data_IF_980004536309
#
_entry.id   IF_980004536309
#
_cell.length_a   1.000
_cell.length_b   1.000
_cell.length_c   1.000
_cell.angle_alpha   90.00
_cell.angle_beta   90.00
_cell.angle_gamma   90.00
#
_symmetry.space_group_name_H-M   'P 1'
#
loop_
_entity.id
_entity.type
_entity.pdbx_description
1 polymer ?
#
# COMPACT_ATOMS: atom_id res chain seq x y z
N UNK A 1 20.47 -12.49 -10.13
CA UNK A 1 19.66 -11.13 -9.83
C UNK A 1 20.06 -11.39 -8.34
N UNK A 2 20.33 -10.33 -7.82
CA UNK A 2 20.07 -9.89 -6.33
C UNK A 2 18.92 -10.32 -5.82
N UNK A 3 19.02 -10.88 -4.59
CA UNK A 3 17.72 -10.72 -3.94
C UNK A 3 17.58 -9.55 -2.78
N UNK A 4 15.83 -9.23 -3.53
CA UNK A 4 16.15 -7.68 -2.56
C UNK A 4 15.76 -7.97 -1.13
N UNK A 5 16.01 -7.32 -0.39
CA UNK A 5 16.66 -6.56 1.13
C UNK A 5 15.23 -6.46 1.75
N UNK A 6 14.65 -7.47 2.55
CA UNK A 6 13.44 -6.90 3.91
C UNK A 6 13.87 -6.40 5.00
N UNK A 7 14.14 -5.65 5.51
CA UNK A 7 14.12 -5.35 7.22
C UNK A 7 12.96 -5.44 7.89
N UNK A 8 13.18 -6.46 8.88
CA UNK A 8 12.43 -6.53 9.84
C UNK A 8 12.63 -6.84 11.12
N UNK A 9 11.21 -6.36 12.13
CA UNK A 9 11.85 -5.07 13.05
C UNK A 9 10.26 -5.07 13.94
N UNK A 10 10.86 -5.93 15.18
CA UNK A 10 10.07 -6.05 16.14
C UNK A 10 10.47 -6.47 17.38
N UNK A 11 10.34 -7.07 18.62
CA UNK A 11 11.04 -7.13 19.79
C UNK A 11 11.44 -7.94 20.39
N UNK A 12 9.89 -9.02 19.95
CA UNK A 12 9.62 -10.21 20.16
C UNK A 12 10.77 -11.15 18.91
N UNK A 13 11.86 -11.93 19.68
CA UNK A 13 12.43 -12.73 18.66
C UNK A 13 11.53 -14.03 17.90
N UNK A 14 10.61 -14.44 18.27
CA UNK A 14 10.12 -15.48 17.61
C UNK A 14 8.90 -14.99 16.61
N UNK A 15 8.67 -13.67 16.80
CA UNK A 15 8.34 -13.03 15.73
C UNK A 15 9.05 -12.90 14.38
N UNK A 16 10.37 -12.24 14.65
CA UNK A 16 10.98 -11.95 13.85
C UNK A 16 11.54 -13.36 13.03
N UNK A 17 11.79 -14.05 14.21
CA UNK A 17 12.21 -15.44 13.13
C UNK A 17 10.88 -16.19 12.41
N UNK A 18 9.89 -16.30 13.09
CA UNK A 18 8.35 -16.62 11.95
C UNK A 18 8.84 -15.88 10.68
N UNK A 19 8.60 -14.55 10.86
CA UNK A 19 8.83 -13.79 9.47
C UNK A 19 9.82 -14.15 8.52
N UNK A 20 10.88 -14.26 8.95
CA UNK A 20 12.26 -14.12 8.33
C UNK A 20 12.14 -15.97 7.90
N UNK A 21 11.75 -16.99 8.39
CA UNK A 21 11.89 -18.32 7.84
C UNK A 21 10.66 -18.19 6.60
N UNK A 22 9.11 -17.44 6.92
CA UNK A 22 8.40 -17.46 5.61
C UNK A 22 9.35 -16.57 4.44
N UNK A 23 9.84 -15.43 4.25
CA UNK A 23 10.63 -14.24 3.39
C UNK A 23 11.88 -14.93 2.94
N UNK A 24 12.42 -15.65 3.43
CA UNK A 24 13.61 -16.82 3.24
C UNK A 24 13.28 -17.64 2.46
N UNK A 25 11.76 -17.88 2.35
CA UNK A 25 11.76 -19.54 1.76
C UNK A 25 11.16 -18.96 0.48
N UNK A 26 10.46 -17.44 0.10
CA UNK A 26 10.34 -16.87 -0.90
C UNK A 26 11.31 -16.08 -1.55
N UNK A 27 12.76 -16.32 -0.99
CA UNK A 27 13.59 -15.80 -2.30
C UNK A 27 14.40 -14.09 -1.11
N UNK A 28 13.88 -13.90 -0.53
CA UNK A 28 13.75 -12.80 0.55
C UNK A 28 15.49 -13.08 1.09
N UNK A 29 16.00 -11.92 1.12
CA UNK A 29 17.43 -11.57 1.71
C UNK A 29 16.65 -10.63 3.00
N UNK A 30 17.11 -11.15 4.35
CA UNK A 30 16.12 -10.70 5.85
C UNK A 30 17.20 -9.97 6.63
N UNK A 31 17.26 -8.62 6.97
CA UNK A 31 17.59 -8.56 7.99
C UNK A 31 16.47 -8.34 9.21
N UNK A 32 17.14 -8.48 10.12
CA UNK A 32 16.69 -8.10 11.32
C UNK A 32 17.10 -7.05 12.59
N UNK A 33 16.48 -6.47 13.07
CA UNK A 33 16.79 -5.37 13.77
C UNK A 33 15.19 -5.67 15.24
N UNK A 34 16.06 -5.45 16.58
CA UNK A 34 14.93 -5.47 17.31
C UNK A 34 14.76 -4.71 18.61
N UNK A 35 14.78 -3.42 17.75
CA UNK A 35 14.37 -2.69 18.36
C UNK A 35 14.68 -1.27 17.11
N UNK A 36 13.56 -0.29 17.49
CA UNK A 36 13.83 0.72 17.02
C UNK A 36 14.97 1.70 16.29
N UNK A 37 15.98 2.12 17.55
CA UNK A 37 17.50 2.78 17.17
C UNK A 37 17.89 1.88 16.11
N UNK A 38 18.20 0.50 16.51
CA UNK A 38 19.00 -0.55 15.66
C UNK A 38 18.01 -0.25 13.78
N UNK A 39 16.77 -0.14 13.99
CA UNK A 39 16.32 -0.44 12.91
C UNK A 39 16.61 0.67 11.83
N UNK A 40 16.71 2.18 12.50
CA UNK A 40 17.08 2.93 11.84
C UNK A 40 18.35 3.40 11.65
N UNK A 41 19.38 2.96 11.98
CA UNK A 41 20.72 2.82 12.29
C UNK A 41 21.28 1.98 11.09
N UNK A 42 20.84 0.06 10.92
CA UNK A 42 20.81 -0.42 9.86
C UNK A 42 20.40 0.35 8.60
N UNK A 43 19.20 0.73 8.13
CA UNK A 43 18.48 1.57 7.40
C UNK A 43 19.38 2.75 6.43
N UNK A 44 19.58 3.38 7.81
CA UNK A 44 20.96 4.69 7.41
C UNK A 44 22.05 3.95 6.74
N UNK A 45 22.29 2.81 7.09
CA UNK A 45 23.75 1.98 6.56
C UNK A 45 23.16 1.00 5.13
N UNK A 46 22.70 0.56 4.67
CA UNK A 46 21.70 -0.12 3.81
C UNK A 46 21.01 0.08 3.56
N UNK A 47 21.06 1.09 2.14
CA UNK A 47 20.29 1.84 1.18
C UNK A 47 19.69 0.57 0.41
N UNK A 48 20.08 -0.57 0.19
CA UNK A 48 18.92 -1.74 -0.69
C UNK A 48 18.40 -2.74 -0.19
N UNK A 49 17.58 -1.76 1.22
CA UNK A 49 16.40 -2.30 1.77
C UNK A 49 15.05 -1.55 0.94
N UNK A 50 14.50 -3.01 0.05
CA UNK A 50 13.73 -2.50 -0.54
C UNK A 50 11.73 -2.52 0.50
N UNK A 51 11.89 -3.00 1.03
CA UNK A 51 10.83 -3.07 2.10
C UNK A 51 11.10 -2.86 3.79
N UNK A 52 10.17 -2.35 4.23
CA UNK A 52 10.78 -2.60 5.44
C UNK A 52 9.14 -3.29 6.36
N UNK A 53 9.15 -4.44 7.09
CA UNK A 53 8.22 -4.53 8.19
C UNK A 53 8.85 -4.42 9.76
N UNK A 54 7.61 -3.67 10.21
CA UNK A 54 7.93 -2.72 11.07
C UNK A 54 6.77 -2.78 12.32
N UNK A 55 7.35 -3.49 13.65
CA UNK A 55 6.34 -3.31 14.64
C UNK A 55 5.94 -2.44 15.14
N UNK A 56 4.56 -1.45 15.74
CA UNK A 56 4.26 -0.40 16.04
C UNK A 56 4.92 -0.37 17.45
N UNK A 57 4.26 -1.62 18.42
CA UNK A 57 4.60 -1.55 19.82
C UNK A 57 6.22 -2.40 20.35
N UNK A 58 7.21 -1.22 19.61
CA UNK A 58 8.56 -1.45 20.83
C UNK A 58 9.03 -0.63 21.81
N UNK A 59 9.49 -0.86 22.38
CA UNK A 59 10.17 -0.07 24.03
C UNK A 59 10.71 0.88 23.08
N UNK A 60 11.35 2.03 24.42
CA UNK A 60 11.59 3.01 23.95
C UNK A 60 11.67 4.10 22.73
N UNK A 61 12.26 3.34 21.52
CA UNK A 61 11.81 3.92 20.80
C UNK A 61 10.38 2.90 19.46
N UNK A 62 8.99 3.40 19.66
CA UNK A 62 7.80 2.60 18.53
C UNK A 62 8.45 3.22 17.04
N UNK A 63 7.27 1.98 16.86
CA UNK A 63 7.38 2.04 15.08
C UNK A 63 6.75 3.38 14.30
N UNK A 64 5.95 3.84 15.38
CA UNK A 64 5.68 5.44 14.29
C UNK A 64 7.37 6.56 15.04
N UNK A 65 7.58 6.37 15.49
CA UNK A 65 8.96 6.86 15.19
C UNK A 65 9.87 6.78 14.94
N UNK A 66 10.37 5.13 14.12
CA UNK A 66 11.16 5.09 13.55
C UNK A 66 10.59 5.41 11.83
N UNK A 67 9.46 5.47 11.42
CA UNK A 67 9.22 5.81 10.40
C UNK A 67 9.25 7.06 10.31
N UNK A 68 8.79 8.14 11.19
CA UNK A 68 9.09 9.27 10.72
C UNK A 68 10.87 9.59 10.34
N UNK A 69 11.43 9.26 11.85
CA UNK A 69 12.68 8.84 10.74
C UNK A 69 13.23 8.66 9.82
N UNK A 70 12.53 7.73 9.07
CA UNK A 70 12.66 7.03 7.75
C UNK A 70 12.54 8.00 7.13
N UNK A 71 11.26 8.58 7.15
CA UNK A 71 10.39 9.21 5.78
C UNK A 71 11.43 10.41 5.50
N UNK A 72 12.33 11.28 6.69
CA UNK A 72 13.28 12.30 6.42
C UNK A 72 14.09 12.16 5.24
N UNK A 73 14.38 10.98 4.93
CA UNK A 73 15.62 10.26 3.99
C UNK A 73 15.15 9.65 2.69
N UNK A 74 13.86 8.77 3.11
CA UNK A 74 13.09 8.14 2.21
C UNK A 74 12.04 7.46 1.85
N UNK A 75 11.47 6.90 1.04
CA UNK A 75 9.96 6.61 0.45
C UNK A 75 10.25 5.39 0.57
N UNK A 76 10.71 4.52 0.91
CA UNK A 76 11.05 3.40 0.76
C UNK A 76 9.59 2.21 1.82
N UNK A 77 9.32 1.56 0.65
CA UNK A 77 7.77 1.30 1.55
C UNK A 77 7.86 0.42 3.09
N UNK A 78 6.66 0.80 3.86
CA UNK A 78 6.64 0.69 4.96
C UNK A 78 5.54 -0.28 5.19
N UNK A 79 5.05 -1.77 5.76
CA UNK A 79 4.66 -2.37 6.35
C UNK A 79 4.30 -2.27 7.28
N UNK A 80 3.47 -1.92 8.70
CA UNK A 80 3.14 -1.97 9.87
C UNK A 80 2.50 -2.90 10.45
N UNK A 81 3.12 -2.92 11.46
CA UNK A 81 2.59 -4.88 12.42
C UNK A 81 1.86 -3.95 13.75
N UNK A 82 0.80 -4.22 13.75
CA UNK A 82 0.34 -3.79 14.71
C UNK A 82 -0.81 -4.72 15.53
N UNK A 83 -0.99 -5.46 17.06
CA UNK A 83 -1.79 -5.45 17.53
C UNK A 83 -3.38 -4.88 17.61
N UNK A 84 -3.86 -3.53 17.48
CA UNK A 84 -4.80 -3.26 16.90
C UNK A 84 -4.94 -1.87 16.04
N UNK A 85 -6.01 -1.96 15.36
CA UNK A 85 -6.20 -0.56 14.65
C UNK A 85 -7.19 0.31 15.28
N UNK A 86 -6.62 1.45 15.85
CA UNK A 86 -7.75 2.07 16.00
C UNK A 86 -7.76 3.02 14.93
N UNK A 87 -8.89 3.85 14.80
CA UNK A 87 -8.86 4.93 14.07
C UNK A 87 -7.81 5.71 14.16
N UNK A 88 -7.46 5.97 15.46
CA UNK A 88 -6.45 7.46 15.57
C UNK A 88 -5.10 7.04 14.73
N UNK A 89 -4.80 5.37 14.87
CA UNK A 89 -3.53 5.03 14.33
C UNK A 89 -3.28 4.93 13.01
N UNK A 90 -4.95 4.63 12.30
CA UNK A 90 -4.76 4.52 10.89
C UNK A 90 -4.55 6.35 10.23
N UNK A 91 -5.44 7.28 11.36
CA UNK A 91 -4.83 8.63 10.74
C UNK A 91 -4.07 8.98 10.68
N UNK A 92 -2.71 8.83 11.64
CA UNK A 92 -1.67 8.84 12.00
C UNK A 92 -0.74 8.32 10.67
N UNK A 93 -0.93 7.05 10.04
CA UNK A 93 -0.14 6.16 9.07
C UNK A 93 -0.40 6.82 7.82
N UNK A 94 -1.39 7.51 7.75
CA UNK A 94 -2.09 8.07 6.41
C UNK A 94 -1.04 9.68 6.39
N UNK A 95 -1.17 10.11 7.24
CA UNK A 95 -0.06 11.46 7.47
C UNK A 95 1.17 10.74 7.17
N UNK A 96 1.55 9.84 7.91
CA UNK A 96 3.27 9.24 7.74
C UNK A 96 3.69 8.75 6.82
N UNK A 97 2.50 8.36 5.20
CA UNK A 97 3.03 8.09 4.19
C UNK A 97 3.08 6.32 4.16
N UNK A 98 2.22 5.33 5.11
CA UNK A 98 2.72 3.91 5.50
C UNK A 98 1.96 2.94 4.09
N UNK A 99 2.27 2.30 3.80
CA UNK A 99 1.75 1.67 2.87
C UNK A 99 1.14 0.76 3.18
N UNK A 100 0.79 0.11 4.05
CA UNK A 100 -0.07 -1.12 4.58
C UNK A 100 0.06 -1.14 6.08
N UNK A 101 -1.32 -1.71 6.41
CA UNK A 101 -1.10 -2.09 8.10
C UNK A 101 -1.57 -3.75 7.77
N UNK A 102 -0.86 -4.68 8.85
CA UNK A 102 -0.99 -5.39 9.23
C UNK A 102 -1.70 -6.17 10.53
N UNK A 103 -2.48 -6.46 10.87
CA UNK A 103 -3.20 -6.49 12.41
C UNK A 103 -2.50 -8.10 12.59
N UNK A 104 -1.79 -8.25 14.20
CA UNK A 104 -1.79 -9.33 14.99
C UNK A 104 -2.87 -9.90 15.59
N UNK A 105 -2.85 -11.21 15.59
CA UNK A 105 -1.99 -11.85 14.57
C UNK A 105 -2.45 -12.36 13.12
N UNK A 106 -1.30 -12.34 12.42
CA UNK A 106 -1.86 -12.24 11.10
C UNK A 106 -1.15 -13.87 10.43
N UNK A 107 -1.46 -14.45 9.30
CA UNK A 107 -1.11 -14.90 8.43
C UNK A 107 0.40 -14.95 7.74
N UNK A 108 1.45 -15.53 8.27
CA UNK A 108 2.47 -15.11 7.18
C UNK A 108 2.41 -15.66 5.98
N UNK A 109 1.61 -16.38 5.30
CA UNK A 109 1.17 -16.16 3.51
C UNK A 109 0.61 -15.14 3.21
N UNK A 110 -0.35 -14.69 4.07
CA UNK A 110 -0.77 -13.32 3.93
C UNK A 110 0.01 -12.55 3.68
N UNK A 111 1.05 -12.00 4.81
CA UNK A 111 1.82 -11.02 4.81
C UNK A 111 3.02 -11.23 3.69
N UNK A 112 3.52 -12.40 3.35
CA UNK A 112 4.26 -12.58 2.15
C UNK A 112 4.05 -11.76 0.91
N UNK A 113 2.41 -12.41 0.87
CA UNK A 113 1.37 -11.94 -0.46
C UNK A 113 1.16 -9.87 -0.49
N UNK A 114 1.53 -9.53 0.87
CA UNK A 114 1.71 -7.94 0.62
C UNK A 114 2.87 -7.83 0.15
N UNK A 115 3.68 -8.33 1.32
CA UNK A 115 5.73 -7.60 0.21
C UNK A 115 5.48 -8.28 -0.79
N UNK A 116 4.94 -9.17 -1.38
CA UNK A 116 5.26 -9.48 -2.95
C UNK A 116 4.07 -8.01 -3.87
N UNK A 117 3.16 -8.12 -3.00
CA UNK A 117 2.15 -6.85 -4.10
C UNK A 117 2.98 -5.81 -4.21
N UNK A 118 3.79 -5.03 -2.34
CA UNK A 118 3.88 -3.71 -2.52
C UNK A 118 5.32 -3.60 -3.32
N UNK A 119 6.32 -4.88 -3.33
CA UNK A 119 7.43 -4.92 -3.87
C UNK A 119 7.52 -4.95 -5.25
N UNK A 120 6.51 -5.11 -6.13
CA UNK A 120 6.03 -5.25 -7.25
C UNK A 120 5.88 -4.09 -8.13
N UNK A 121 4.72 -3.27 -7.18
CA UNK A 121 4.55 -1.97 -7.46
C UNK A 121 6.18 -0.62 -7.31
N UNK A 122 6.35 -1.27 -6.50
CA UNK A 122 8.09 -0.08 -5.90
C UNK A 122 8.97 -0.85 -7.09
N UNK A 123 8.83 -1.85 -7.22
CA UNK A 123 10.39 -2.54 -8.15
C UNK A 123 9.99 -2.67 -10.02
N UNK A 124 8.55 -2.24 -10.28
CA UNK A 124 8.11 -1.80 -11.95
C UNK A 124 8.88 -0.02 -12.28
N UNK A 125 9.70 0.30 -11.58
CA UNK A 125 10.51 1.71 -11.76
C UNK A 125 11.30 1.53 -13.15
N UNK A 126 11.42 -0.06 -13.51
CA UNK A 126 12.12 -0.22 -14.79
C UNK A 126 11.48 0.11 -15.96
N UNK A 127 10.36 -0.57 -16.36
CA UNK A 127 9.38 -0.55 -16.67
C UNK A 127 7.85 0.65 -16.53
N UNK A 128 8.21 1.64 -16.67
CA UNK A 128 6.83 2.21 -15.77
C UNK A 128 5.78 1.60 -16.75
N UNK A 129 4.67 1.03 -15.73
CA UNK A 129 3.44 0.48 -16.53
C UNK A 129 2.23 1.94 -16.63
N UNK A 130 2.66 2.35 -17.96
CA UNK A 130 1.70 3.38 -17.98
C UNK A 130 0.42 3.00 -18.72
N UNK A 131 -1.07 2.76 -17.99
CA UNK A 131 -1.96 2.53 -18.65
C UNK A 131 -2.37 3.56 -18.47
N UNK A 132 -2.96 3.47 -20.19
CA UNK A 132 -3.71 4.77 -20.66
C UNK A 132 -5.51 4.30 -21.49
N UNK A 133 -6.53 5.27 -20.55
CA UNK A 133 -7.56 4.74 -21.08
C UNK A 133 -8.52 6.09 -20.85
N UNK A 134 -8.97 6.97 -22.30
CA UNK A 134 -9.91 7.91 -23.14
C UNK A 134 -9.08 9.20 -22.36
N UNK A 135 -8.17 9.20 -22.51
CA UNK A 135 -7.53 10.73 -21.88
C UNK A 135 -6.55 10.83 -21.05
N UNK A 136 -7.15 9.41 -19.85
CA UNK A 136 -6.36 9.49 -18.73
C UNK A 136 -5.02 8.44 -18.74
N UNK A 137 -4.24 9.26 -18.11
CA UNK A 137 -2.49 8.52 -18.48
C UNK A 137 -2.33 8.21 -17.11
N UNK A 138 -2.10 6.78 -16.38
CA UNK A 138 -1.60 6.74 -15.46
C UNK A 138 -0.34 5.99 -15.28
N UNK A 139 0.60 6.72 -14.19
CA UNK A 139 2.05 5.85 -14.21
C UNK A 139 1.99 5.49 -13.06
N UNK A 140 2.04 4.01 -12.64
CA UNK A 140 1.92 3.29 -11.84
C UNK A 140 3.28 3.47 -11.00
N UNK A 141 3.96 3.63 -11.70
CA UNK A 141 5.58 3.91 -10.88
C UNK A 141 5.78 5.26 -10.09
N UNK A 142 5.48 6.03 -10.55
CA UNK A 142 5.60 7.84 -10.30
C UNK A 142 4.13 7.81 -9.37
N UNK A 143 3.22 6.55 -9.33
CA UNK A 143 2.07 7.35 -9.06
C UNK A 143 1.11 8.48 -9.53
N UNK A 144 1.65 8.88 -10.55
CA UNK A 144 1.43 10.11 -11.00
C UNK A 144 -0.47 10.04 -11.55
N UNK A 145 -0.80 10.66 -12.20
CA UNK A 145 -2.25 10.57 -12.72
C UNK A 145 -2.92 12.12 -13.91
N UNK A 146 -2.49 11.63 -14.71
CA UNK A 146 -2.49 12.78 -15.82
C UNK A 146 -4.12 12.69 -16.74
N UNK A 147 -4.59 13.73 -16.65
CA UNK A 147 -6.00 14.06 -18.02
C UNK A 147 -5.69 14.67 -18.93
N UNK A 148 -5.63 14.77 -20.23
CA UNK A 148 -5.60 15.43 -20.76
C UNK A 148 -4.10 15.96 -20.94
N UNK A 149 -3.13 15.59 -20.17
CA UNK A 149 -2.01 15.79 -20.25
C UNK A 149 -1.83 16.84 -18.70
N UNK A 150 -2.69 17.03 -18.16
CA UNK A 150 -3.18 17.72 -16.84
C UNK A 150 -2.48 17.02 -15.90
N UNK A 151 -2.17 17.20 -14.65
CA UNK A 151 -1.63 16.29 -14.10
C UNK A 151 -3.09 16.51 -12.40
N UNK A 152 -3.01 15.21 -11.87
CA UNK A 152 -4.47 15.32 -11.47
C UNK A 152 -3.81 14.89 -9.72
N UNK A 153 -3.64 15.80 -8.76
CA UNK A 153 -3.84 15.10 -7.37
C UNK A 153 -4.57 14.17 -6.90
N UNK A 154 -4.00 12.59 -6.37
CA UNK A 154 -5.27 11.90 -6.04
C UNK A 154 -4.38 11.03 -4.55
N UNK A 155 -5.80 11.10 -4.29
CA UNK A 155 -4.88 10.41 -2.54
C UNK A 155 -4.28 8.50 -2.60
N UNK A 156 -3.61 8.08 -2.21
CA UNK A 156 -3.46 7.02 -2.46
C UNK A 156 -4.50 6.15 -2.89
N UNK A 157 -5.93 6.05 -2.46
CA UNK A 157 -6.69 5.12 -2.05
C UNK A 157 -7.84 5.63 -3.49
N UNK A 158 -7.66 6.78 -3.80
CA UNK A 158 -8.66 7.59 -5.05
C UNK A 158 -7.45 6.65 -6.60
N UNK A 159 -6.23 6.67 -6.22
CA UNK A 159 -5.26 6.28 -6.97
C UNK A 159 -5.31 4.69 -7.29
N UNK A 160 -5.30 3.70 -6.45
CA UNK A 160 -5.65 2.29 -6.49
C UNK A 160 -7.25 1.88 -7.09
N UNK A 161 -8.16 2.87 -6.34
CA UNK A 161 -9.50 3.02 -6.92
C UNK A 161 -9.50 3.28 -8.65
N UNK A 162 -9.13 3.99 -9.02
CA UNK A 162 -8.98 4.13 -10.38
C UNK A 162 -7.96 3.25 -11.26
N UNK A 163 -7.08 2.60 -10.63
CA UNK A 163 -6.11 1.90 -10.96
C UNK A 163 -7.16 0.72 -10.94
N UNK A 164 -7.44 0.60 -10.32
CA UNK A 164 -9.33 -1.10 -10.33
C UNK A 164 -9.71 -0.78 -11.22
N UNK A 165 -10.50 0.37 -11.69
CA UNK A 165 -11.40 0.54 -12.39
C UNK A 165 -10.85 0.50 -13.88
N UNK A 166 -9.42 1.01 -14.10
CA UNK A 166 -8.89 0.74 -15.81
C UNK A 166 -8.77 -0.32 -15.97
N UNK A 167 -8.44 -0.97 -15.23
CA UNK A 167 -7.91 -2.74 -15.10
C UNK A 167 -8.96 -3.09 -15.54
N UNK A 168 -9.89 -3.38 -14.80
CA UNK A 168 -11.30 -3.54 -15.12
C UNK A 168 -12.04 -3.17 -15.92
N UNK A 169 -11.47 -2.23 -17.19
CA UNK A 169 -12.47 -1.54 -18.14
C UNK A 169 -13.82 -1.94 -18.56
N UNK A 170 -14.80 -2.13 -19.02
CA UNK A 170 -15.98 -2.32 -19.64
C UNK A 170 -16.67 -3.46 -18.31
N UNK A 171 -16.26 -3.92 -17.35
CA UNK A 171 -16.66 -4.38 -16.44
C UNK A 171 -17.55 -3.92 -15.30
N UNK A 172 -18.69 -4.49 -15.03
CA UNK A 172 -19.73 -4.11 -13.95
C UNK A 172 -19.06 -4.92 -12.65
N UNK A 173 -18.86 -4.03 -11.48
CA UNK A 173 -17.82 -4.55 -10.40
C UNK A 173 -18.84 -4.02 -9.23
N UNK A 174 -19.18 -5.09 -8.41
CA UNK A 174 -20.23 -4.50 -7.16
C UNK A 174 -19.25 -3.97 -6.08
N UNK A 175 -20.01 -3.16 -5.39
CA UNK A 175 -19.43 -2.32 -4.01
C UNK A 175 -19.12 -3.12 -3.27
N UNK A 176 -19.03 -4.38 -2.79
CA UNK A 176 -17.84 -5.71 -2.05
C UNK A 176 -16.51 -5.86 -2.91
N UNK A 177 -17.17 -6.16 -4.21
CA UNK A 177 -16.32 -6.12 -4.71
C UNK A 177 -14.61 -5.41 -5.12
N UNK A 178 -15.34 -3.87 -5.59
CA UNK A 178 -14.43 -3.23 -5.53
C UNK A 178 -13.84 -3.26 -3.46
N UNK A 179 -14.57 -3.03 -2.66
CA UNK A 179 -13.52 -2.80 -1.34
C UNK A 179 -13.22 -4.11 -1.10
N UNK A 180 -13.34 -5.23 -1.21
CA UNK A 180 -12.60 -6.31 -1.55
C UNK A 180 -10.94 -6.45 -2.19
N UNK A 181 -10.98 -5.79 -3.21
CA UNK A 181 -9.40 -5.23 -4.25
C UNK A 181 -9.60 -3.91 -3.68
N UNK A 182 -9.25 -3.00 -3.22
CA UNK A 182 -9.02 -1.83 -2.96
C UNK A 182 -9.08 -1.52 -1.76
N UNK A 183 -9.34 -1.57 -0.42
CA UNK A 183 -9.35 -2.06 0.75
C UNK A 183 -9.09 -3.19 1.32
N UNK A 184 -9.23 -4.02 0.94
CA UNK A 184 -8.53 -5.75 1.16
C UNK A 184 -9.95 -6.10 2.18
N UNK A 185 -9.64 -7.52 2.49
CA UNK A 185 -11.01 -8.60 2.64
C UNK A 185 -11.17 -8.12 4.45
N UNK A 186 -10.32 -7.11 4.78
CA UNK A 186 -10.47 -6.87 6.59
C UNK A 186 -11.05 -5.79 6.74
N UNK A 187 -11.76 -5.17 5.84
CA UNK A 187 -12.57 -3.32 5.93
C UNK A 187 -13.93 -3.95 6.31
N UNK A 188 -14.12 -4.09 7.59
CA UNK A 188 -15.37 -4.09 8.40
C UNK A 188 -16.41 -2.96 8.12
N UNK A 189 -16.02 -1.72 7.19
CA UNK A 189 -16.71 -1.35 6.82
C UNK A 189 -18.34 -1.55 5.88
N UNK A 190 -19.09 -0.29 6.21
CA UNK A 190 -20.35 -0.45 4.98
C UNK A 190 -19.46 -0.58 3.76
N UNK A 191 -19.96 -1.17 2.71
CA UNK A 191 -19.96 -0.86 1.13
C UNK A 191 -20.38 -0.17 0.57
N UNK A 192 -21.33 0.88 1.02
CA UNK A 192 -21.76 2.42 0.72
C UNK A 192 -20.62 3.74 0.78
N UNK A 193 -19.44 3.47 1.63
CA UNK A 193 -18.61 3.96 1.78
C UNK A 193 -17.67 3.99 0.39
N UNK A 194 -17.96 3.12 -0.59
CA UNK A 194 -17.15 3.16 -2.04
C UNK A 194 -17.99 4.34 -2.60
N UNK A 195 -19.30 4.56 -2.31
CA UNK A 195 -19.91 5.48 -3.02
C UNK A 195 -19.54 7.22 -2.67
N UNK A 196 -18.83 7.26 -1.60
CA UNK A 196 -18.34 8.40 -1.23
C UNK A 196 -16.62 8.58 -2.20
N UNK A 197 -15.99 7.50 -2.01
CA UNK A 197 -14.76 7.75 -2.48
C UNK A 197 -14.81 7.97 -4.50
N UNK A 198 -16.13 6.68 -4.97
CA UNK A 198 -16.32 7.15 -6.48
C UNK A 198 -16.67 8.47 -6.59
N UNK A 199 -17.32 9.19 -5.66
CA UNK A 199 -17.93 10.79 -5.46
C UNK A 199 -17.16 11.78 -6.28
N UNK A 200 -15.72 11.52 -4.58
CA UNK A 200 -14.51 12.36 -4.80
C UNK A 200 -14.03 12.21 -6.32
N UNK A 201 -13.66 10.96 -6.56
CA UNK A 201 -12.64 10.42 -7.61
C UNK A 201 -13.42 10.89 -9.20
N UNK A 202 -14.81 11.06 -9.33
CA UNK A 202 -15.51 11.69 -9.95
C UNK A 202 -15.37 13.26 -10.24
N UNK A 203 -15.47 13.84 -8.71
CA UNK A 203 -14.76 15.41 -9.02
C UNK A 203 -13.32 15.45 -9.26
N UNK A 204 -12.58 14.74 -9.02
CA UNK A 204 -11.22 15.12 -9.44
C UNK A 204 -10.68 14.55 -10.91
N UNK A 205 -11.81 13.66 -11.55
CA UNK A 205 -11.58 13.21 -12.80
C UNK A 205 -12.23 14.16 -13.91
N UNK A 206 -12.18 15.68 -13.55
CA UNK A 206 -13.27 16.26 -14.49
C UNK A 206 -12.68 16.77 -15.60
N UNK A 207 -13.26 15.61 -16.55
CA UNK A 207 -13.32 15.80 -18.02
C UNK A 207 -14.52 15.97 -18.85
N UNK A 208 -14.99 16.29 -19.69
CA UNK A 208 -16.48 15.86 -20.21
C UNK A 208 -16.75 14.72 -20.53
N UNK A 209 -15.73 14.01 -20.22
CA UNK A 209 -16.50 12.22 -20.22
C UNK A 209 -16.86 11.47 -18.84
N UNK A 210 -17.66 10.74 -18.85
CA UNK A 210 -18.41 10.26 -17.15
C UNK A 210 -17.58 8.95 -17.94
N UNK A 211 -15.87 8.74 -17.03
CA UNK A 211 -15.71 7.75 -17.31
C UNK A 211 -15.83 6.66 -16.03
N UNK A 212 -16.62 6.72 -15.11
CA UNK A 212 -16.86 5.89 -14.06
C UNK A 212 -18.71 5.82 -13.86
N UNK A 213 -19.34 5.07 -14.47
CA UNK A 213 -20.99 4.77 -15.17
C UNK A 213 -21.40 4.43 -13.26
N UNK A 214 -22.10 4.49 -12.43
CA UNK A 214 -23.32 4.14 -12.07
C UNK A 214 -23.90 2.52 -12.43
N UNK A 215 -24.10 1.31 -12.27
CA UNK A 215 -24.89 0.18 -12.39
C UNK A 215 -25.81 0.01 -11.77
N UNK A 216 -27.07 0.95 -11.59
CA UNK A 216 -28.67 0.42 -10.62
C UNK A 216 -28.34 -1.02 -9.89
N UNK A 217 -28.42 -0.89 -8.74
CA UNK A 217 -28.35 -2.39 -7.51
C UNK A 217 -27.30 -2.96 -7.92
N UNK A 218 -26.34 -2.61 -8.57
CA UNK A 218 -24.52 -3.82 -8.59
C UNK A 218 -23.38 -2.70 -7.80
N UNK A 219 -23.35 -1.58 -8.48
CA UNK A 219 -22.28 -1.02 -8.23
C UNK A 219 -21.59 0.34 -9.55
N UNK A 220 -20.69 -0.01 -9.82
CA UNK A 220 -19.73 0.66 -10.78
C UNK A 220 -19.22 0.23 -12.29
N UNK A 221 -18.83 0.72 -13.34
CA UNK A 221 -18.51 0.74 -14.06
C UNK A 221 -17.61 1.67 -14.83
N UNK A 222 -16.10 1.37 -15.62
CA UNK A 222 -15.14 2.06 -16.35
C UNK A 222 -15.53 1.92 -17.50
N UNK A 223 -15.26 2.90 -18.28
CA UNK A 223 -16.14 3.05 -19.83
C UNK A 223 -14.73 3.56 -20.70
#
# INVERSE_FOLDING_TARGET
>A
MDRKKVLVVDDESRMRKLVRDFLVRENYEVIEADNGESAVDIFLHDKDIAIILLDVMMPRMDGWQVCREIREFSDVPIIMLTAKSDEKDELLGFELGIDEYITKPFSPKILVARVNAILRRAGNGEDGQIIEAGGIVLDLAAHEVKIDGQLVELSVKEFELLTYFITNKGVALSRERILNNVWNFDYFGDARTIDTHVKKLRAKLTSDADYIKTIWGMGYKFE
#
